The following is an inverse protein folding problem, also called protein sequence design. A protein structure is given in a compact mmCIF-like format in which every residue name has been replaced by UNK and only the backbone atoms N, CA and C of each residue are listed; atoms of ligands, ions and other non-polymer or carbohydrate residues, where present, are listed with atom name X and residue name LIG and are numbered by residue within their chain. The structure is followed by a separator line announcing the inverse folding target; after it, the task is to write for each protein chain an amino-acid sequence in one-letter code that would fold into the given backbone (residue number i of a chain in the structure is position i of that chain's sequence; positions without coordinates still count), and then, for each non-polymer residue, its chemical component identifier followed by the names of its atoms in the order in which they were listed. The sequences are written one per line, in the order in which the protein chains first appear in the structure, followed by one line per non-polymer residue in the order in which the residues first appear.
data_IF_477939883036
#
_entry.id   IF_477939883036
#
_cell.length_a   1.000
_cell.length_b   1.000
_cell.length_c   1.000
_cell.angle_alpha   90.00
_cell.angle_beta   90.00
_cell.angle_gamma   90.00
#
_symmetry.space_group_name_H-M   'P 1'
#
loop_
_entity.id
_entity.type
_entity.pdbx_description
1 polymer ?
#
# COMPACT_ATOMS: atom_id res chain seq x y z
N UNK A 1 -31.88 23.76 25.55
CA UNK A 1 -31.87 24.17 24.33
C UNK A 1 -30.26 23.90 23.60
N UNK A 2 -29.76 24.68 24.59
CA UNK A 2 -28.43 24.87 24.23
C UNK A 2 -27.30 23.41 23.70
N UNK A 3 -27.37 22.51 24.42
CA UNK A 3 -26.84 21.40 24.84
C UNK A 3 -26.47 21.00 23.55
N UNK A 4 -28.10 20.54 23.07
CA UNK A 4 -28.09 19.75 21.87
C UNK A 4 -28.12 20.40 20.47
N UNK A 5 -27.93 21.38 20.14
CA UNK A 5 -27.23 22.26 19.03
C UNK A 5 -25.72 21.97 19.27
N UNK A 6 -25.18 22.22 20.32
CA UNK A 6 -23.36 22.46 20.71
C UNK A 6 -23.01 20.96 20.32
N UNK A 7 -24.12 19.75 20.88
CA UNK A 7 -23.40 18.23 20.03
C UNK A 7 -23.80 18.00 18.65
N UNK A 8 -24.35 18.67 18.04
CA UNK A 8 -25.05 18.11 16.91
C UNK A 8 -23.87 18.91 15.75
N UNK A 9 -23.44 20.15 16.15
CA UNK A 9 -21.99 20.94 15.70
C UNK A 9 -20.63 20.37 15.87
N UNK A 10 -20.68 19.51 16.94
CA UNK A 10 -19.76 19.01 17.17
C UNK A 10 -19.76 17.35 16.48
N UNK A 11 -21.05 16.85 16.09
CA UNK A 11 -21.03 15.48 15.07
C UNK A 11 -20.79 15.79 13.75
N UNK A 12 -20.91 17.94 13.39
CA UNK A 12 -20.95 18.11 12.20
C UNK A 12 -19.38 18.02 11.58
N UNK A 13 -18.82 18.96 12.72
CA UNK A 13 -17.53 18.95 12.49
C UNK A 13 -16.54 17.64 12.74
N UNK A 14 -16.68 16.93 13.62
CA UNK A 14 -16.12 15.39 13.37
C UNK A 14 -16.54 14.71 11.97
N UNK A 15 -17.42 14.74 11.32
CA UNK A 15 -18.02 14.12 10.09
C UNK A 15 -17.37 14.53 9.30
N UNK A 16 -16.95 15.85 8.99
CA UNK A 16 -16.06 16.58 8.05
C UNK A 16 -14.48 16.49 8.46
N UNK A 17 -13.98 15.84 9.25
CA UNK A 17 -12.98 15.74 9.60
C UNK A 17 -12.21 14.41 9.42
N UNK A 18 -13.41 13.92 9.65
CA UNK A 18 -13.15 11.82 9.11
C UNK A 18 -13.08 12.00 7.43
N UNK A 19 -14.04 12.86 6.98
CA UNK A 19 -14.14 12.64 5.40
C UNK A 19 -13.20 13.26 4.85
N UNK A 20 -12.80 14.34 5.87
CA UNK A 20 -11.37 15.06 5.06
C UNK A 20 -10.00 14.58 4.93
N UNK A 21 -9.74 13.36 6.12
CA UNK A 21 -8.66 12.47 6.43
C UNK A 21 -8.81 11.26 5.29
N UNK A 22 -10.15 10.52 5.32
CA UNK A 22 -10.64 10.11 3.77
C UNK A 22 -9.92 10.42 2.99
N UNK A 23 -10.25 11.74 2.40
CA UNK A 23 -9.76 12.19 1.13
C UNK A 23 -8.05 12.41 1.04
N UNK A 24 -7.79 12.64 2.17
CA UNK A 24 -6.05 12.88 2.30
C UNK A 24 -5.21 11.34 2.45
N UNK A 25 -5.86 10.60 2.76
CA UNK A 25 -5.44 9.15 2.68
C UNK A 25 -5.82 8.22 0.92
N UNK A 26 -6.72 8.59 0.70
CA UNK A 26 -7.37 8.39 -1.04
C UNK A 26 -5.84 8.56 -1.55
N UNK A 27 -5.63 10.09 -2.08
CA UNK A 27 -4.64 10.77 -2.61
C UNK A 27 -3.69 10.10 -2.34
N UNK A 28 -2.91 9.74 -1.23
CA UNK A 28 -1.71 9.79 -0.74
C UNK A 28 -1.67 8.09 -1.04
N UNK A 29 -2.46 6.86 -0.93
CA UNK A 29 -3.20 5.82 -1.65
C UNK A 29 -2.58 5.81 -3.10
N UNK A 30 -3.56 6.58 -3.90
CA UNK A 30 -2.76 6.78 -5.37
C UNK A 30 -1.32 7.01 -5.72
N UNK A 31 -0.89 8.14 -5.29
CA UNK A 31 0.20 8.50 -5.65
C UNK A 31 1.26 6.93 -5.12
N UNK A 32 0.82 6.42 -3.65
CA UNK A 32 1.97 5.16 -4.07
C UNK A 32 1.87 4.25 -5.29
N UNK A 33 0.62 3.73 -5.31
CA UNK A 33 0.26 2.33 -5.99
C UNK A 33 0.91 3.44 -7.51
N UNK A 34 0.41 4.74 -7.82
CA UNK A 34 0.85 5.14 -9.27
C UNK A 34 2.45 5.09 -9.21
N UNK A 35 3.19 5.06 -8.11
CA UNK A 35 4.94 5.49 -8.03
C UNK A 35 5.05 3.76 -8.11
N UNK A 36 4.38 2.98 -7.48
CA UNK A 36 5.32 1.59 -7.56
C UNK A 36 5.18 0.94 -9.31
N UNK A 37 3.52 1.59 -9.24
CA UNK A 37 3.54 0.76 -10.89
C UNK A 37 4.71 1.87 -11.82
N UNK A 38 4.91 3.17 -12.11
CA UNK A 38 6.03 3.23 -12.42
C UNK A 38 7.35 2.86 -12.41
N UNK A 39 7.72 2.67 -11.22
CA UNK A 39 9.04 1.69 -10.70
C UNK A 39 9.10 0.34 -11.48
N UNK A 40 7.74 -0.34 -11.85
CA UNK A 40 7.83 -1.76 -11.92
C UNK A 40 7.86 -1.19 -13.61
N UNK A 41 7.33 -0.76 -14.32
CA UNK A 41 7.09 -0.50 -15.75
C UNK A 41 8.80 0.23 -16.56
N UNK A 42 9.21 1.20 -15.51
CA UNK A 42 10.83 1.06 -15.99
C UNK A 42 12.21 0.43 -15.66
N UNK A 43 11.39 -1.27 -15.60
CA UNK A 43 12.34 -2.07 -15.80
C UNK A 43 11.89 -2.62 -17.22
N UNK A 44 12.38 -2.73 -17.89
CA UNK A 44 12.50 -3.25 -19.30
C UNK A 44 12.23 -4.69 -19.56
N UNK A 45 12.24 -5.60 -18.31
CA UNK A 45 12.14 -7.11 -18.57
C UNK A 45 10.90 -7.27 -17.96
N UNK A 46 10.20 -6.22 -17.61
CA UNK A 46 8.70 -6.32 -16.64
C UNK A 46 7.71 -5.92 -18.19
N UNK A 47 7.09 -7.11 -18.16
CA UNK A 47 5.17 -6.92 -18.93
C UNK A 47 4.55 -6.80 -17.81
N UNK A 48 3.85 -5.32 -17.79
CA UNK A 48 3.16 -4.62 -16.31
C UNK A 48 1.92 -4.90 -16.58
N UNK A 49 0.83 -4.98 -16.12
CA UNK A 49 -0.43 -4.76 -16.29
C UNK A 49 -1.21 -4.56 -14.90
N UNK A 50 -2.04 -3.35 -15.76
CA UNK A 50 -3.05 -3.01 -14.18
C UNK A 50 -4.59 -3.54 -14.26
N UNK A 51 -4.94 -4.13 -12.95
CA UNK A 51 -6.16 -4.48 -12.76
C UNK A 51 -6.90 -3.48 -11.55
N UNK A 52 -8.05 -3.91 -11.91
CA UNK A 52 -9.00 -3.75 -10.85
C UNK A 52 -10.24 -4.33 -10.06
N UNK A 53 -10.67 -5.30 -8.88
CA UNK A 53 -11.36 -5.68 -8.66
C UNK A 53 -12.23 -5.39 -7.41
N UNK A 54 -13.19 -4.63 -7.77
CA UNK A 54 -14.04 -4.02 -6.91
C UNK A 54 -13.28 -2.90 -6.05
N UNK A 55 -13.17 -2.80 -5.04
CA UNK A 55 -12.25 -1.64 -4.47
C UNK A 55 -10.73 -2.01 -4.53
N UNK A 56 -10.19 -2.88 -4.40
CA UNK A 56 -8.88 -3.55 -4.89
C UNK A 56 -8.13 -3.33 -5.91
N UNK A 57 -7.30 -2.40 -6.00
CA UNK A 57 -5.97 -2.15 -7.13
C UNK A 57 -5.23 -3.19 -7.07
N UNK A 58 -4.74 -3.92 -8.74
CA UNK A 58 -3.93 -5.29 -8.44
C UNK A 58 -3.16 -4.35 -10.13
N UNK A 59 -1.87 -4.72 -9.59
CA UNK A 59 -1.01 -4.67 -10.69
C UNK A 59 -0.29 -6.25 -10.83
N UNK A 60 0.11 -7.04 -12.25
CA UNK A 60 0.35 -8.17 -12.43
C UNK A 60 1.79 -7.45 -13.08
N UNK A 61 3.09 -8.49 -12.79
CA UNK A 61 4.01 -8.53 -14.07
C UNK A 61 4.93 -9.89 -14.20
N UNK A 62 5.10 -9.76 -15.21
CA UNK A 62 5.42 -10.85 -15.67
C UNK A 62 6.85 -10.75 -16.43
N UNK A 63 7.76 -11.56 -15.52
CA UNK A 63 9.06 -11.35 -15.80
C UNK A 63 9.89 -12.69 -16.19
N UNK A 64 10.53 -12.97 -16.93
CA UNK A 64 11.38 -13.70 -17.55
C UNK A 64 10.58 -15.45 -16.86
N UNK A 65 9.44 -15.67 -17.41
CA UNK A 65 8.65 -16.76 -17.45
C UNK A 65 7.62 -16.87 -15.65
N UNK A 66 7.98 -15.96 -14.84
CA UNK A 66 7.30 -15.86 -13.84
C UNK A 66 6.25 -14.62 -13.61
N UNK A 67 5.40 -15.25 -12.99
CA UNK A 67 3.60 -13.92 -13.01
C UNK A 67 4.06 -13.85 -11.22
N UNK A 68 3.65 -12.50 -11.41
CA UNK A 68 3.39 -11.55 -9.91
C UNK A 68 2.64 -11.18 -9.74
N UNK A 69 1.47 -11.08 -8.66
CA UNK A 69 0.67 -10.57 -8.55
C UNK A 69 0.58 -9.82 -7.33
N UNK A 70 0.52 -8.57 -7.45
CA UNK A 70 0.36 -7.63 -6.33
C UNK A 70 -1.04 -6.77 -6.24
N UNK A 71 -1.31 -7.16 -5.26
CA UNK A 71 -2.83 -6.60 -4.72
C UNK A 71 -2.46 -5.62 -3.56
N UNK A 72 -3.55 -4.84 -3.63
CA UNK A 72 -3.72 -3.10 -2.43
C UNK A 72 -4.69 -3.46 -1.79
N UNK A 73 -5.14 -3.70 -0.34
CA UNK A 73 -6.20 -3.56 0.39
C UNK A 73 -5.78 -2.77 1.10
N UNK A 74 -7.04 -1.50 1.35
CA UNK A 74 -6.76 -0.86 2.13
C UNK A 74 -7.71 -0.32 3.07
N UNK A 75 -7.53 -0.24 4.66
CA UNK A 75 -7.93 -0.01 5.79
C UNK A 75 -8.47 1.72 6.34
N UNK A 76 -9.30 2.72 5.85
CA UNK A 76 -9.00 3.80 6.39
C UNK A 76 -8.99 4.66 7.60
N UNK A 77 -9.70 3.63 8.62
CA UNK A 77 -10.07 3.79 9.73
C UNK A 77 -9.02 3.68 10.73
N UNK A 78 -7.71 3.17 10.13
CA UNK A 78 -6.95 2.70 11.08
C UNK A 78 -5.73 3.10 9.99
N UNK A 79 -5.40 4.11 9.03
CA UNK A 79 -4.49 4.47 8.09
C UNK A 79 -3.53 3.94 7.35
N UNK A 80 -3.97 2.42 7.17
CA UNK A 80 -3.14 1.43 6.84
C UNK A 80 -3.62 0.82 5.59
N UNK A 81 -2.48 0.40 4.66
CA UNK A 81 -2.36 -0.15 3.45
C UNK A 81 -1.55 -1.46 3.40
N UNK A 82 -2.28 -2.73 2.58
CA UNK A 82 -1.82 -3.64 3.01
C UNK A 82 -1.43 -4.29 1.55
N UNK A 83 -0.22 -4.27 1.23
CA UNK A 83 0.74 -4.83 -0.08
C UNK A 83 0.56 -5.86 -0.05
N UNK A 84 0.17 -6.90 -0.82
CA UNK A 84 -0.08 -8.46 -0.69
C UNK A 84 0.99 -8.48 -2.05
N UNK A 85 2.13 -9.50 -2.26
CA UNK A 85 3.28 -9.62 -3.67
C UNK A 85 2.95 -11.33 -3.87
N UNK A 86 2.57 -12.08 -4.60
CA UNK A 86 2.24 -13.41 -4.45
C UNK A 86 3.24 -13.68 -5.92
N UNK A 87 4.07 -14.96 -5.68
CA UNK A 87 4.12 -15.53 -7.18
C UNK A 87 3.79 -16.47 -7.47
N UNK A 88 2.52 -16.75 -8.71
CA UNK A 88 1.65 -18.03 -8.84
C UNK A 88 2.64 -19.11 -8.91
N UNK A 89 3.51 -19.63 -9.24
CA UNK A 89 4.26 -20.53 -9.82
C UNK A 89 4.53 -21.46 -8.73
N UNK A 90 5.15 -20.74 -7.87
CA UNK A 90 5.71 -21.19 -6.43
C UNK A 90 4.47 -21.45 -5.22
N UNK A 91 3.04 -21.05 -5.47
CA UNK A 91 2.59 -20.39 -4.61
C UNK A 91 3.07 -19.34 -3.08
N UNK A 92 4.00 -18.59 -3.25
CA UNK A 92 4.85 -17.92 -2.07
C UNK A 92 4.01 -16.07 -2.49
N UNK A 93 4.06 -15.81 -1.24
CA UNK A 93 3.06 -14.72 -0.76
C UNK A 93 3.85 -13.97 0.42
N UNK A 94 4.04 -12.93 0.16
CA UNK A 94 4.25 -11.70 0.96
C UNK A 94 4.17 -11.29 1.22
N UNK A 95 3.43 -10.83 2.16
CA UNK A 95 2.17 -9.38 2.95
C UNK A 95 3.17 -8.23 3.55
N UNK A 96 3.26 -7.14 3.52
CA UNK A 96 3.47 -6.37 3.62
C UNK A 96 1.91 -4.97 4.23
N UNK A 97 2.69 -4.61 5.20
CA UNK A 97 1.43 -3.33 5.74
C UNK A 97 1.97 -1.99 5.87
N UNK A 98 1.72 -0.95 5.61
CA UNK A 98 2.01 0.05 5.52
C UNK A 98 1.13 0.88 6.61
N UNK A 99 1.58 1.83 7.51
CA UNK A 99 0.71 2.73 7.79
C UNK A 99 1.36 4.05 7.55
N UNK A 100 -0.02 5.41 7.17
CA UNK A 100 0.51 6.41 6.51
C UNK A 100 0.30 7.58 8.32
N UNK A 101 1.40 7.80 8.33
CA UNK A 101 1.84 8.59 9.65
C UNK A 101 1.05 10.27 9.22
N UNK A 102 0.40 10.51 10.05
CA UNK A 102 -0.49 11.84 10.69
C UNK A 102 0.63 12.93 10.23
N UNK A 103 1.57 12.86 10.95
CA UNK A 103 3.08 14.14 11.47
C UNK A 103 3.70 14.41 10.22
N UNK A 104 3.92 13.60 9.50
CA UNK A 104 4.76 13.23 8.21
C UNK A 104 4.03 13.21 6.96
N UNK A 105 3.51 12.56 6.58
CA UNK A 105 2.15 11.60 5.61
C UNK A 105 3.33 11.40 5.07
N UNK A 106 4.15 10.12 5.28
CA UNK A 106 4.73 9.28 4.96
C UNK A 106 4.84 7.58 5.22
N UNK A 107 4.53 7.31 4.31
CA UNK A 107 4.09 5.50 4.77
C UNK A 107 5.17 5.22 5.34
N UNK A 108 4.87 4.27 6.80
CA UNK A 108 5.86 3.23 7.43
C UNK A 108 5.40 2.01 7.00
N UNK A 109 6.53 1.18 6.82
CA UNK A 109 6.02 -0.22 7.17
C UNK A 109 5.87 -0.68 8.42
N UNK A 110 5.15 -1.32 8.58
CA UNK A 110 4.43 -1.83 9.86
C UNK A 110 4.51 -3.29 10.25
N UNK A 111 4.63 -3.94 9.31
CA UNK A 111 4.29 -5.41 9.34
C UNK A 111 5.26 -5.92 8.14
N UNK A 112 5.54 -7.04 8.50
CA UNK A 112 5.84 -8.02 7.00
C UNK A 112 5.80 -9.55 6.91
N UNK A 113 5.21 -10.16 6.74
CA UNK A 113 4.91 -11.78 6.92
C UNK A 113 5.81 -12.55 6.96
N UNK A 114 6.75 -12.30 5.81
CA UNK A 114 8.09 -13.17 5.47
C UNK A 114 9.17 -13.14 6.07
N UNK A 115 9.89 -14.34 6.74
CA UNK A 115 11.00 -14.36 7.68
C UNK A 115 12.36 -13.91 7.34
N UNK A 116 12.75 -14.18 5.98
CA UNK A 116 13.88 -13.69 4.62
C UNK A 116 14.06 -11.98 5.06
N UNK A 117 12.53 -12.03 4.62
CA UNK A 117 12.54 -10.82 4.45
C UNK A 117 12.47 -9.79 4.92
N UNK A 118 12.05 -10.36 6.50
CA UNK A 118 11.98 -9.25 7.84
C UNK A 118 13.54 -9.29 8.00
N UNK A 119 14.09 -10.04 7.77
CA UNK A 119 15.73 -9.86 8.45
C UNK A 119 16.50 -8.92 7.23
N UNK A 120 16.43 -9.14 6.19
CA UNK A 120 16.70 -8.24 4.88
C UNK A 120 16.52 -6.53 5.20
N UNK A 121 14.95 -6.28 5.60
CA UNK A 121 14.83 -5.03 5.97
C UNK A 121 15.24 -4.32 7.43
N UNK A 122 15.73 -5.26 8.22
CA UNK A 122 16.40 -4.94 9.30
C UNK A 122 17.59 -4.26 9.01
N UNK A 123 18.20 -4.88 7.95
CA UNK A 123 19.44 -4.81 7.57
C UNK A 123 20.25 -3.96 6.43
N UNK A 124 19.11 -3.64 5.49
CA UNK A 124 19.03 -2.43 4.28
C UNK A 124 18.08 -1.62 4.63
N UNK A 125 17.42 -1.10 5.30
CA UNK A 125 16.53 -0.44 5.37
C UNK A 125 15.68 0.73 3.96
N UNK A 126 15.31 0.31 3.75
CA UNK A 126 15.21 0.53 2.11
C UNK A 126 14.19 1.48 2.30
N UNK A 127 15.14 3.13 1.42
CA UNK A 127 14.64 4.09 1.48
C UNK A 127 13.36 4.78 0.99
N UNK A 128 13.21 4.02 0.19
CA UNK A 128 11.65 4.07 -0.78
C UNK A 128 10.95 2.37 -0.83
N UNK A 129 9.76 2.67 -0.86
CA UNK A 129 8.72 1.62 -0.35
C UNK A 129 8.34 0.67 -2.00
N UNK A 130 8.96 1.17 -3.03
CA UNK A 130 9.12 1.11 -4.41
C UNK A 130 10.13 0.24 -5.25
N UNK A 131 11.20 0.73 -4.89
CA UNK A 131 12.62 -0.51 -4.54
C UNK A 131 12.60 -1.73 -3.83
N UNK A 132 11.66 -1.87 -2.81
CA UNK A 132 11.14 -2.88 -1.86
C UNK A 132 10.10 -3.87 -2.81
N UNK A 133 9.37 -3.13 -3.58
CA UNK A 133 8.46 -4.01 -3.68
C UNK A 133 9.06 -4.40 -5.42
N UNK A 134 9.87 -3.82 -6.09
CA UNK A 134 10.70 -4.26 -6.86
C UNK A 134 12.20 -5.63 -6.32
N UNK A 135 12.69 -5.19 -5.51
CA UNK A 135 13.17 -6.58 -4.70
C UNK A 135 12.08 -7.51 -4.31
N UNK A 136 11.46 -7.56 -4.16
CA UNK A 136 10.54 -8.75 -3.31
C UNK A 136 10.20 -9.57 -4.79
N UNK A 137 9.52 -9.19 -5.63
CA UNK A 137 9.31 -9.86 -7.06
C UNK A 137 10.79 -10.83 -7.54
N UNK A 138 11.68 -9.48 -7.46
CA UNK A 138 13.36 -10.45 -7.84
C UNK A 138 13.87 -11.37 -7.11
N UNK A 139 12.62 -11.59 -5.87
CA UNK A 139 13.53 -12.37 -4.98
C UNK A 139 12.87 -13.44 -3.92
N UNK A 140 11.64 -13.00 -4.69
CA UNK A 140 10.09 -14.06 -4.41
C UNK A 140 10.74 -15.51 -5.15
#
# INVERSE_FOLDING_TARGET
MSSMTNSLERLRKEKEEIKRQQREFKIKFVCLYVSILTHLKANPDNKVTKGSFGDAKKITVANDGFFFDISFKYDYARNKVRIIVSEESLSLKVRLTLRLTASKAKWRIVKISHKKFKYIFRVMKPQLIEELIVFLIRYL
#
